data_IF_891216541939
#
_entry.id   IF_891216541939
#
_cell.length_a   1.000
_cell.length_b   1.000
_cell.length_c   1.000
_cell.angle_alpha   90.00
_cell.angle_beta   90.00
_cell.angle_gamma   90.00
#
_symmetry.space_group_name_H-M   'P 1'
#
loop_
_entity.id
_entity.type
_entity.pdbx_description
1 polymer ?
#
# COMPACT_ATOMS: atom_id res chain seq x y z
N UNK A 1 -9.74 14.17 19.70
CA UNK A 1 -10.38 13.54 18.17
C UNK A 1 -9.98 12.87 17.62
N UNK A 2 -10.52 11.59 18.00
CA UNK A 2 -10.14 10.52 16.93
C UNK A 2 -10.77 10.38 15.69
N UNK A 3 -9.80 10.09 14.56
CA UNK A 3 -10.66 10.46 13.02
C UNK A 3 -12.04 9.23 13.27
N UNK A 4 -12.97 9.12 12.85
CA UNK A 4 -13.59 7.96 12.92
C UNK A 4 -12.89 7.00 11.64
N UNK A 5 -12.73 5.75 12.04
CA UNK A 5 -12.35 4.84 10.74
C UNK A 5 -13.63 4.38 9.91
N UNK A 6 -13.70 4.92 9.16
CA UNK A 6 -14.94 4.74 8.26
C UNK A 6 -14.57 3.56 6.79
N UNK A 7 -13.47 3.79 6.24
CA UNK A 7 -12.03 2.60 5.72
C UNK A 7 -11.29 1.98 6.66
N UNK A 8 -11.45 0.47 6.17
CA UNK A 8 -10.45 -0.04 6.65
C UNK A 8 -8.49 0.31 6.51
N UNK A 9 -8.33 1.21 5.18
CA UNK A 9 -7.59 1.84 4.93
C UNK A 9 -8.04 3.39 4.46
N UNK A 10 -6.84 3.99 4.62
CA UNK A 10 -7.14 5.86 4.37
C UNK A 10 -6.75 5.68 2.83
N UNK A 11 -6.26 5.05 2.43
CA UNK A 11 -5.42 4.61 1.04
C UNK A 11 -6.46 3.66 0.16
N UNK A 12 -7.51 3.19 0.53
CA UNK A 12 -8.15 1.95 -0.14
C UNK A 12 -8.50 2.89 -1.49
N UNK A 13 -9.10 1.73 -2.11
CA UNK A 13 -9.86 2.29 -3.42
C UNK A 13 -11.03 2.90 -3.30
N UNK A 14 -11.87 2.90 -2.65
CA UNK A 14 -13.15 3.58 -2.49
C UNK A 14 -12.46 4.83 -1.30
N UNK A 15 -11.51 5.21 -0.92
CA UNK A 15 -11.18 6.04 0.00
C UNK A 15 -10.45 6.83 -1.25
N UNK A 16 -9.57 6.79 -1.99
CA UNK A 16 -9.26 6.97 -2.81
C UNK A 16 -10.10 7.68 -4.28
N UNK A 17 -11.25 7.47 -4.43
CA UNK A 17 -11.88 7.54 -5.15
C UNK A 17 -13.00 8.70 -5.15
N UNK A 18 -13.21 8.68 -3.51
CA UNK A 18 -13.55 10.03 -2.68
C UNK A 18 -13.14 10.92 -3.06
N UNK A 19 -11.26 10.92 -2.44
CA UNK A 19 -10.67 11.92 -3.19
C UNK A 19 -10.35 12.42 -4.22
N UNK A 20 -10.52 11.76 -5.23
CA UNK A 20 -10.28 11.98 -6.54
C UNK A 20 -11.78 12.53 -7.25
N UNK A 21 -12.83 12.24 -6.80
CA UNK A 21 -13.88 12.92 -8.02
C UNK A 21 -14.92 13.79 -6.91
N UNK A 22 -14.69 13.77 -5.55
CA UNK A 22 -15.43 15.25 -4.95
C UNK A 22 -14.68 16.35 -4.60
N UNK A 23 -14.40 17.87 -4.78
CA UNK A 23 -13.56 18.46 -4.17
C UNK A 23 -13.90 19.21 -3.19
N UNK A 24 -15.13 18.33 -2.25
CA UNK A 24 -14.95 19.37 -1.13
C UNK A 24 -15.85 18.92 -0.34
N UNK A 25 -15.89 18.57 1.18
CA UNK A 25 -16.67 17.69 2.18
C UNK A 25 -18.02 18.22 2.02
N UNK A 26 -18.23 19.24 1.84
CA UNK A 26 -19.79 19.94 1.22
C UNK A 26 -20.62 18.89 0.48
N UNK A 27 -19.98 18.90 -0.84
CA UNK A 27 -20.20 18.22 -2.01
C UNK A 27 -20.46 16.44 -1.12
N UNK A 28 -20.05 16.23 -0.62
CA UNK A 28 -20.32 14.76 0.21
C UNK A 28 -21.58 15.13 1.05
N UNK A 29 -21.53 15.97 2.03
CA UNK A 29 -22.68 16.22 2.90
C UNK A 29 -23.69 16.07 2.49
N UNK A 30 -23.60 17.13 1.17
CA UNK A 30 -25.50 17.57 0.73
C UNK A 30 -25.74 16.25 -0.66
N UNK A 31 -24.41 15.68 -0.54
CA UNK A 31 -25.19 14.30 -1.83
C UNK A 31 -26.31 13.34 -1.26
N UNK A 32 -26.82 12.84 -2.03
CA UNK A 32 -28.11 11.79 -2.19
C UNK A 32 -27.39 10.71 -1.32
N UNK A 33 -28.30 10.33 -0.26
CA UNK A 33 -27.60 8.99 0.36
C UNK A 33 -28.08 7.58 -0.72
N UNK A 34 -28.89 7.58 -1.55
CA UNK A 34 -28.61 6.57 -2.48
C UNK A 34 -27.76 6.44 -3.26
N UNK A 35 -27.60 7.99 -4.07
CA UNK A 35 -26.73 7.85 -5.20
C UNK A 35 -25.44 7.87 -4.47
N UNK A 36 -24.29 8.19 -2.79
CA UNK A 36 -23.45 7.83 -2.55
C UNK A 36 -23.30 6.25 -2.12
N UNK A 37 -24.21 5.60 -1.77
CA UNK A 37 -24.57 4.01 -1.89
C UNK A 37 -24.03 3.39 -3.11
N UNK A 38 -24.85 3.71 -4.04
CA UNK A 38 -24.75 3.48 -4.98
C UNK A 38 -23.04 3.23 -6.07
N UNK A 39 -22.64 4.94 -5.50
CA UNK A 39 -21.21 4.97 -5.64
C UNK A 39 -20.49 4.21 -4.84
N UNK A 40 -20.45 4.01 -3.63
CA UNK A 40 -19.59 3.00 -2.75
C UNK A 40 -19.61 1.87 -3.18
N UNK A 41 -21.29 1.15 -3.72
CA UNK A 41 -20.89 -0.18 -3.58
C UNK A 41 -20.30 -0.59 -5.38
N UNK A 42 -20.32 0.64 -6.32
CA UNK A 42 -19.55 0.48 -7.38
C UNK A 42 -17.78 0.69 -7.12
N UNK A 43 -17.56 2.01 -6.54
CA UNK A 43 -16.19 1.83 -6.61
C UNK A 43 -15.69 0.62 -5.27
N UNK A 44 -16.42 0.37 -4.39
CA UNK A 44 -15.89 -1.17 -3.48
C UNK A 44 -16.50 -2.48 -3.85
N UNK A 45 -16.94 -2.60 -4.99
CA UNK A 45 -16.73 -4.21 -6.02
C UNK A 45 -17.36 -4.98 -5.01
N UNK A 46 -18.67 -4.41 -4.55
CA UNK A 46 -19.64 -4.95 -3.77
C UNK A 46 -19.00 -5.90 -2.28
N UNK A 47 -17.85 -4.82 -2.19
CA UNK A 47 -17.15 -5.45 -0.99
C UNK A 47 -17.70 -5.22 0.61
N UNK A 48 -18.51 -4.73 0.28
CA UNK A 48 -19.10 -3.99 1.86
C UNK A 48 -20.31 -4.38 2.07
N UNK A 49 -20.02 -4.86 3.78
CA UNK A 49 -21.39 -5.81 4.14
C UNK A 49 -22.36 -4.80 4.08
N UNK A 50 -22.28 -3.45 4.59
CA UNK A 50 -23.74 -2.71 4.79
C UNK A 50 -23.22 -1.25 4.42
N UNK A 51 -23.32 -1.03 2.57
CA UNK A 51 -23.03 0.34 2.26
C UNK A 51 -23.34 1.10 2.32
N UNK A 52 -24.80 1.04 3.10
CA UNK A 52 -26.10 2.62 3.60
C UNK A 52 -25.26 3.16 4.80
N UNK A 53 -24.95 2.35 5.75
CA UNK A 53 -23.93 2.50 6.98
C UNK A 53 -22.77 3.23 6.59
N UNK A 54 -21.96 2.78 5.61
CA UNK A 54 -20.58 3.51 5.24
C UNK A 54 -21.09 5.11 4.83
N UNK A 55 -22.14 4.80 3.54
CA UNK A 55 -22.51 6.23 3.53
C UNK A 55 -23.00 7.04 3.87
N UNK A 56 -23.62 6.99 5.57
CA UNK A 56 -24.03 7.41 6.62
C UNK A 56 -23.25 8.02 7.46
N UNK A 57 -22.07 7.32 7.25
CA UNK A 57 -20.72 7.60 7.75
C UNK A 57 -19.68 8.56 7.74
N UNK A 58 -19.80 8.61 6.01
CA UNK A 58 -18.96 9.72 5.24
C UNK A 58 -19.68 10.84 5.00
N UNK A 59 -21.11 10.72 5.35
CA UNK A 59 -22.11 12.17 5.23
C UNK A 59 -21.84 12.54 6.80
N UNK A 60 -21.72 11.96 7.50
CA UNK A 60 -21.68 12.31 9.17
C UNK A 60 -20.45 13.25 9.37
N UNK A 61 -19.67 12.04 8.95
CA UNK A 61 -17.72 12.76 8.72
C UNK A 61 -17.43 13.95 8.32
N UNK A 62 -18.43 14.45 6.94
CA UNK A 62 -18.57 15.57 6.23
C UNK A 62 -19.11 16.69 6.37
N UNK A 63 -20.42 16.60 7.11
CA UNK A 63 -21.08 17.76 7.72
C UNK A 63 -20.22 17.77 9.44
N UNK A 64 -19.56 17.33 10.13
CA UNK A 64 -18.36 17.31 11.17
C UNK A 64 -16.90 17.56 10.68
N UNK A 65 -17.07 17.64 9.79
CA UNK A 65 -15.20 18.31 8.87
C UNK A 65 -15.43 20.05 9.29
N UNK A 66 -14.26 20.25 9.47
CA UNK A 66 -13.72 21.29 9.83
C UNK A 66 -14.09 22.34 8.16
N UNK A 67 -14.92 23.65 7.57
CA UNK A 67 -14.87 24.27 6.48
C UNK A 67 -14.11 25.40 6.85
N UNK A 68 -13.17 25.04 5.49
CA UNK A 68 -11.95 25.68 5.00
C UNK A 68 -12.05 26.49 4.07
N UNK A 69 -11.78 27.85 4.26
CA UNK A 69 -12.08 28.55 3.01
C UNK A 69 -11.58 28.23 2.18
N UNK A 70 -12.02 28.79 0.86
CA UNK A 70 -11.94 28.37 -0.92
C UNK A 70 -10.36 27.92 -0.91
N UNK A 71 -9.28 28.81 -0.63
CA UNK A 71 -8.36 29.23 -0.92
C UNK A 71 -7.38 27.85 -0.29
N UNK A 72 -7.96 27.89 0.79
CA UNK A 72 -6.98 26.74 1.57
C UNK A 72 -7.38 25.33 0.73
N UNK A 73 -8.50 25.26 0.70
CA UNK A 73 -9.14 24.05 0.40
C UNK A 73 -8.90 23.83 -1.16
N UNK A 74 -8.53 24.49 -1.81
CA UNK A 74 -7.59 24.33 -3.06
C UNK A 74 -6.32 23.99 -3.46
N UNK A 75 -5.45 24.60 -2.08
CA UNK A 75 -4.58 24.32 -2.05
C UNK A 75 -4.10 22.67 -0.97
N UNK A 76 -5.00 22.26 -0.19
CA UNK A 76 -5.02 20.93 0.10
C UNK A 76 -5.36 19.80 -0.58
N UNK A 77 -6.57 20.41 -1.72
CA UNK A 77 -6.39 19.17 -2.68
C UNK A 77 -5.46 19.26 -3.71
N UNK A 78 -5.08 20.12 -3.68
CA UNK A 78 -3.71 19.76 -4.74
C UNK A 78 -2.55 19.12 -4.26
N UNK A 79 -2.26 19.58 -3.04
CA UNK A 79 -1.14 18.88 -2.18
C UNK A 79 -1.63 17.20 -2.41
N UNK A 80 -2.98 17.18 -2.24
CA UNK A 80 -3.51 15.85 -1.95
C UNK A 80 -3.60 14.62 -3.13
N UNK A 81 -4.23 15.44 -4.67
CA UNK A 81 -3.94 14.96 -5.93
C UNK A 81 -2.05 14.69 -5.94
N UNK A 82 -1.34 15.61 -6.10
CA UNK A 82 0.01 15.46 -6.16
C UNK A 82 0.38 14.44 -5.50
N UNK A 83 0.20 14.02 -4.23
CA UNK A 83 0.37 12.98 -3.37
C UNK A 83 0.25 11.36 -3.80
N UNK A 84 -1.86 11.33 -4.22
CA UNK A 84 -2.31 10.59 -4.77
C UNK A 84 -1.65 9.83 -5.91
N UNK A 85 -1.25 11.22 -6.89
CA UNK A 85 -0.57 10.56 -8.37
C UNK A 85 1.16 10.35 -7.95
N UNK A 86 1.60 10.69 -7.03
CA UNK A 86 2.97 10.45 -6.69
C UNK A 86 3.20 8.68 -5.94
N UNK A 87 2.03 8.68 -5.40
CA UNK A 87 1.95 7.33 -4.95
C UNK A 87 1.72 6.11 -6.28
N UNK A 88 0.52 6.48 -6.78
CA UNK A 88 0.28 5.38 -8.11
C UNK A 88 1.34 5.36 -8.94
N UNK A 89 2.54 6.63 -9.03
CA UNK A 89 3.69 6.05 -10.27
C UNK A 89 4.82 5.69 -9.65
N UNK A 90 4.74 5.73 -8.10
CA UNK A 90 5.77 4.90 -7.26
C UNK A 90 5.56 3.67 -7.68
N UNK A 91 4.23 3.08 -7.09
CA UNK A 91 3.83 1.95 -7.40
C UNK A 91 3.74 1.57 -8.83
N UNK A 92 3.46 2.07 -9.56
CA UNK A 92 3.38 1.44 -11.15
C UNK A 92 5.35 1.35 -11.66
N UNK A 93 6.18 1.83 -10.86
CA UNK A 93 7.32 2.22 -11.62
C UNK A 93 7.82 0.45 -10.79
N UNK A 94 7.18 0.22 -9.43
CA UNK A 94 8.03 -0.73 -8.90
C UNK A 94 7.92 -2.16 -9.46
N UNK A 95 6.31 -2.55 -10.12
CA UNK A 95 5.85 -3.27 -10.66
C UNK A 95 6.74 -3.62 -12.51
N UNK A 96 7.55 -2.45 -12.70
CA UNK A 96 7.95 -2.25 -14.08
C UNK A 96 9.71 -3.26 -13.83
N UNK A 97 9.94 -2.83 -12.35
CA UNK A 97 11.50 -3.06 -11.80
C UNK A 97 11.49 -5.00 -12.09
N UNK A 98 12.75 -5.34 -13.31
CA UNK A 98 12.48 -6.96 -13.25
C UNK A 98 13.08 -7.58 -12.03
N UNK A 99 12.33 -8.28 -11.61
CA UNK A 99 12.65 -8.94 -9.81
C UNK A 99 12.24 -10.35 -9.86
N UNK A 100 13.07 -11.01 -9.39
CA UNK A 100 13.13 -12.76 -9.52
C UNK A 100 12.27 -13.03 -8.58
N UNK A 101 12.08 -11.83 -7.41
CA UNK A 101 11.96 -12.07 -6.01
C UNK A 101 10.46 -12.52 -5.79
N UNK A 102 9.46 -11.21 -6.98
CA UNK A 102 8.06 -11.70 -6.69
C UNK A 102 7.59 -13.11 -7.57
N UNK A 103 8.17 -13.39 -7.99
CA UNK A 103 8.02 -15.46 -8.14
C UNK A 103 7.88 -16.05 -7.20
N UNK A 104 8.38 -15.82 -5.88
CA UNK A 104 8.02 -16.38 -4.85
C UNK A 104 6.83 -16.20 -3.92
N UNK A 105 6.05 -17.44 -4.08
CA UNK A 105 5.24 -17.39 -3.36
C UNK A 105 5.06 -17.12 -1.78
N UNK A 106 4.29 -15.39 -1.58
CA UNK A 106 4.39 -14.62 -0.15
C UNK A 106 5.15 -13.62 -0.51
N UNK A 107 5.82 -13.68 -1.36
CA UNK A 107 7.04 -12.32 -1.99
C UNK A 107 6.02 -11.23 -2.62
N UNK A 108 5.58 -10.47 -2.44
CA UNK A 108 5.35 -9.49 -2.76
C UNK A 108 6.05 -7.93 -3.78
N UNK A 109 5.65 -7.31 -4.46
CA UNK A 109 6.51 -5.94 -4.90
C UNK A 109 6.97 -5.15 -3.80
N UNK A 110 6.39 -4.74 -2.85
CA UNK A 110 6.47 -4.32 -1.55
C UNK A 110 7.90 -5.00 -0.73
N UNK A 111 7.90 -6.12 -0.26
CA UNK A 111 8.76 -7.03 0.39
C UNK A 111 10.03 -7.38 -0.20
N UNK A 112 9.73 -7.34 -1.93
CA UNK A 112 10.57 -7.71 -2.87
C UNK A 112 11.86 -6.45 -3.35
N UNK A 113 11.64 -5.28 -3.46
CA UNK A 113 11.46 -4.33 -3.45
C UNK A 113 12.64 -3.96 -1.82
N UNK A 114 12.20 -3.92 -0.58
CA UNK A 114 13.13 -3.90 0.32
C UNK A 114 14.30 -5.16 0.42
N UNK A 115 14.28 -6.60 0.15
CA UNK A 115 15.03 -7.38 -0.17
C UNK A 115 15.99 -6.51 -0.56
N UNK A 116 15.47 -6.08 -2.22
CA UNK A 116 16.42 -5.49 -2.69
C UNK A 116 17.11 -4.55 -2.60
N UNK A 117 16.32 -3.53 -2.02
CA UNK A 117 17.21 -2.23 -1.28
C UNK A 117 18.47 -2.44 -0.19
N UNK A 118 18.21 -3.47 0.93
CA UNK A 118 19.04 -4.22 1.65
C UNK A 118 20.47 -4.96 1.27
N UNK A 119 19.67 -5.19 0.38
CA UNK A 119 21.18 -6.28 -1.21
C UNK A 119 22.21 -5.05 -1.78
N UNK A 120 21.47 -4.01 -1.93
CA UNK A 120 21.77 -3.41 -2.83
C UNK A 120 22.19 -3.38 -4.11
N UNK A 121 23.53 -3.69 -4.42
CA UNK A 121 24.09 -4.68 -5.26
C UNK A 121 24.71 -5.66 -4.84
N UNK A 122 24.11 -6.71 -5.57
CA UNK A 122 24.21 -8.48 -5.71
C UNK A 122 25.64 -8.15 -5.60
N UNK A 123 26.40 -7.74 -6.68
CA UNK A 123 27.82 -8.30 -6.91
C UNK A 123 28.85 -8.23 -5.72
N UNK A 124 28.06 -7.36 -4.97
CA UNK A 124 29.30 -7.28 -3.52
C UNK A 124 29.46 -8.19 -3.08
N UNK A 125 28.68 -9.39 -2.74
CA UNK A 125 28.92 -10.80 -2.41
C UNK A 125 29.58 -12.05 -3.62
N UNK A 126 30.95 -12.14 -3.19
CA UNK A 126 31.56 -13.14 -4.00
C UNK A 126 31.04 -14.62 -4.64
N UNK A 127 29.40 -14.90 -3.65
CA UNK A 127 28.85 -15.94 -3.58
C UNK A 127 27.14 -15.88 -3.30
N UNK A 128 26.66 -17.00 -3.07
CA UNK A 128 24.89 -17.28 -2.47
C UNK A 128 25.79 -17.63 -1.02
N UNK A 129 26.76 -18.24 -0.58
CA UNK A 129 27.09 -18.25 0.90
C UNK A 129 27.17 -17.48 1.78
N UNK A 130 27.94 -16.38 0.74
CA UNK A 130 28.43 -14.90 1.68
C UNK A 130 26.69 -14.35 1.69
N UNK A 131 25.91 -14.19 0.82
CA UNK A 131 24.78 -13.47 1.03
C UNK A 131 23.95 -14.23 2.08
N UNK A 132 24.00 -15.11 2.04
CA UNK A 132 23.31 -16.50 3.00
C UNK A 132 23.48 -15.73 4.50
N UNK A 133 25.01 -16.02 4.89
CA UNK A 133 25.38 -15.59 5.93
C UNK A 133 25.31 -13.83 6.59
N UNK A 134 25.27 -13.32 5.36
CA UNK A 134 24.79 -11.45 5.76
C UNK A 134 23.22 -11.65 6.43
N UNK A 135 22.68 -12.47 5.71
CA UNK A 135 21.08 -12.89 6.04
C UNK A 135 20.78 -13.73 7.10
N UNK A 136 21.92 -13.78 7.69
CA UNK A 136 21.74 -14.41 9.31
C UNK A 136 21.33 -16.05 8.77
N UNK A 137 21.40 -16.20 7.82
CA UNK A 137 20.93 -17.79 7.38
C UNK A 137 22.50 -18.90 7.09
N UNK A 138 23.35 -18.82 8.37
CA UNK A 138 24.39 -19.11 8.25
C UNK A 138 24.21 -20.83 8.60
N UNK A 139 25.31 -21.49 7.16
CA UNK A 139 25.59 -22.56 7.21
C UNK A 139 26.77 -23.18 7.46
N UNK A 140 26.59 -24.41 9.07
CA UNK A 140 28.14 -25.03 9.45
C UNK A 140 28.66 -25.80 8.05
N UNK A 141 29.65 -25.09 7.38
CA UNK A 141 30.31 -26.11 6.50
C UNK A 141 31.64 -26.81 7.68
N UNK A 142 31.01 -28.15 7.05
CA UNK A 142 32.17 -29.41 7.31
C UNK A 142 32.99 -29.38 6.86
N UNK A 143 34.50 -29.21 6.27
CA UNK A 143 35.29 -29.79 5.51
C UNK A 143 36.44 -30.62 6.70
N UNK A 144 36.33 -31.74 5.77
CA UNK A 144 37.21 -32.57 6.09
C UNK A 144 38.24 -33.34 5.27
N UNK A 145 39.49 -32.70 4.99
CA UNK A 145 40.36 -33.20 3.98
C UNK A 145 40.09 -32.53 2.71
N UNK A 146 39.94 -33.64 1.73
CA UNK A 146 39.77 -33.23 0.32
C UNK A 146 38.43 -33.01 0.70
N UNK A 147 37.00 -33.12 1.22
CA UNK A 147 35.95 -33.44 1.39
C UNK A 147 35.26 -31.98 2.10
N UNK A 148 34.30 -31.48 1.56
CA UNK A 148 33.48 -30.18 1.73
C UNK A 148 32.05 -30.55 1.94
N UNK A 149 31.60 -30.82 3.16
CA UNK A 149 29.73 -31.46 2.75
C UNK A 149 29.20 -29.67 3.47
N UNK A 150 27.77 -29.48 3.24
CA UNK A 150 26.96 -28.44 3.75
C UNK A 150 25.67 -29.73 3.60
N UNK A 151 25.59 -28.90 5.25
CA UNK A 151 24.29 -29.99 5.76
C UNK A 151 23.73 -28.77 5.80
N UNK A 152 22.52 -29.64 5.04
CA UNK A 152 20.93 -28.57 5.08
C UNK A 152 19.88 -28.86 6.22
N UNK A 153 20.16 -28.96 7.15
CA UNK A 153 19.01 -29.02 7.98
C UNK A 153 17.90 -28.38 7.46
N UNK A 154 16.65 -28.94 6.99
CA UNK A 154 15.45 -28.67 6.42
C UNK A 154 14.53 -28.96 7.70
N UNK A 155 13.85 -27.43 8.50
CA UNK A 155 12.90 -27.85 9.34
C UNK A 155 11.78 -28.32 8.31
#
# INVERSE_FOLDING_TARGET
>A
MTQEKIFSDTFSTTALAIYGEFDSAEALACMDLQELTVFIIVKGKNRFPNPDAVAKAIQKAARSSYRLPKTVSDSVNQVLSISITSIKVLEAQMELLPNVLISIPGIGPVYSAEIMVEIADINRFSNQAELAKYAGLAWTQYQSGNFESQTTSLF
#
